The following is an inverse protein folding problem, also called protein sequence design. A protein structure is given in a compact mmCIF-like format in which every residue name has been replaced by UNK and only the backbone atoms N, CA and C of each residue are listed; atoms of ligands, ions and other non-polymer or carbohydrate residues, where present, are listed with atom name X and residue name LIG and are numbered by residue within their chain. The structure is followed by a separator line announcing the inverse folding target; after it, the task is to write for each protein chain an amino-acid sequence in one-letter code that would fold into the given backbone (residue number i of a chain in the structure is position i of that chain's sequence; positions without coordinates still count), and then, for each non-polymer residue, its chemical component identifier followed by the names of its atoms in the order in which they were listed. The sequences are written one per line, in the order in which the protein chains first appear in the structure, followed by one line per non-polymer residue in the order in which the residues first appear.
data_IF_892549987098
#
_entry.id   IF_892549987098
#
_cell.length_a   1.000
_cell.length_b   1.000
_cell.length_c   1.000
_cell.angle_alpha   90.00
_cell.angle_beta   90.00
_cell.angle_gamma   90.00
#
_symmetry.space_group_name_H-M   'P 1'
#
loop_
_entity.id
_entity.type
_entity.pdbx_description
1 polymer ?
#
# COMPACT_ATOMS: atom_id res chain seq x y z
N UNK A 1 16.37 2.55 -18.22
CA UNK A 1 15.44 1.16 -18.07
C UNK A 1 14.06 1.27 -18.24
N UNK A 2 13.32 0.46 -19.13
CA UNK A 2 11.64 0.97 -18.81
C UNK A 2 11.60 0.34 -17.63
N UNK A 3 10.28 1.04 -17.10
CA UNK A 3 9.40 0.24 -15.90
C UNK A 3 9.24 -0.49 -16.31
N UNK A 4 8.64 -2.18 -15.87
CA UNK A 4 8.32 -3.49 -16.39
C UNK A 4 6.62 -3.42 -16.73
N UNK A 5 6.03 -3.93 -17.67
CA UNK A 5 4.67 -3.67 -17.96
C UNK A 5 4.26 -4.14 -16.77
N UNK A 6 4.40 -5.41 -15.87
CA UNK A 6 4.36 -6.11 -14.40
C UNK A 6 3.93 -4.61 -13.51
N UNK A 7 5.11 -4.19 -12.86
CA UNK A 7 5.40 -3.14 -11.86
C UNK A 7 4.54 -1.57 -12.15
N UNK A 8 3.93 -1.68 -13.72
CA UNK A 8 3.06 -0.43 -14.12
C UNK A 8 1.45 -1.29 -13.39
N UNK A 9 1.21 -1.81 -13.79
CA UNK A 9 0.02 -2.82 -13.82
C UNK A 9 0.34 -2.75 -12.11
N UNK A 10 0.43 -3.50 -11.58
CA UNK A 10 0.36 -3.67 -10.10
C UNK A 10 0.07 -1.72 -9.25
N UNK A 11 0.83 -0.72 -9.55
CA UNK A 11 0.55 0.77 -9.28
C UNK A 11 -0.79 0.94 -9.76
N UNK A 12 -1.30 0.81 -10.86
CA UNK A 12 -2.36 1.08 -11.27
C UNK A 12 -3.54 0.17 -10.35
N UNK A 13 -3.16 -0.86 -10.53
CA UNK A 13 -4.15 -1.88 -9.66
C UNK A 13 -4.15 -1.35 -8.15
N UNK A 14 -3.38 -0.83 -7.31
CA UNK A 14 -3.41 -0.24 -6.36
C UNK A 14 -3.97 1.42 -6.50
N UNK A 15 -4.19 2.22 -7.45
CA UNK A 15 -4.49 3.32 -7.55
C UNK A 15 -6.22 3.06 -7.62
N UNK A 16 -6.50 1.77 -8.50
CA UNK A 16 -8.45 1.40 -8.27
C UNK A 16 -8.60 1.05 -7.18
N UNK A 17 -8.23 0.59 -6.61
CA UNK A 17 -8.35 -0.65 -5.05
C UNK A 17 -8.74 0.99 -4.41
N UNK A 18 -7.83 1.78 -4.09
CA UNK A 18 -7.95 3.33 -3.38
C UNK A 18 -9.33 3.83 -3.76
N UNK A 19 -9.18 3.61 -5.42
CA UNK A 19 -10.47 4.49 -5.77
C UNK A 19 -12.09 3.63 -5.08
N UNK A 20 -11.77 2.24 -5.15
CA UNK A 20 -12.73 1.85 -4.79
C UNK A 20 -12.88 1.67 -3.22
N UNK A 21 -11.77 2.12 -1.96
CA UNK A 21 -11.85 2.18 -0.62
C UNK A 21 -12.85 3.95 -0.61
N UNK A 22 -12.48 4.51 -1.34
CA UNK A 22 -12.95 6.06 -1.06
C UNK A 22 -14.42 5.85 -1.15
N UNK A 23 -14.70 4.79 -2.47
CA UNK A 23 -16.68 4.97 -2.90
C UNK A 23 -16.81 3.87 -1.34
N UNK A 24 -16.45 3.18 -0.77
CA UNK A 24 -17.27 2.36 0.07
C UNK A 24 -17.49 3.07 1.13
N UNK A 25 -16.00 3.70 1.74
CA UNK A 25 -15.79 4.25 2.77
C UNK A 25 -16.91 6.21 3.01
N UNK A 26 -17.93 5.77 2.33
CA UNK A 26 -19.10 7.26 2.40
C UNK A 26 -19.07 7.72 3.40
N UNK A 27 -20.24 8.93 2.99
CA UNK A 27 -20.75 9.80 4.52
C UNK A 27 -19.84 10.49 5.34
N UNK A 28 -20.28 11.56 6.26
CA UNK A 28 -19.53 12.38 7.31
C UNK A 28 -18.67 11.65 8.04
N UNK A 29 -18.84 10.08 8.42
CA UNK A 29 -17.95 9.56 9.24
C UNK A 29 -16.16 9.29 8.86
N UNK A 30 -16.58 8.80 7.83
CA UNK A 30 -15.22 8.38 6.97
C UNK A 30 -14.32 9.57 5.93
N UNK A 31 -15.05 10.99 6.29
CA UNK A 31 -14.24 11.84 5.83
C UNK A 31 -12.93 11.94 5.98
N UNK A 32 -12.00 12.23 6.75
CA UNK A 32 -10.86 12.28 6.78
C UNK A 32 -10.06 11.10 6.27
N UNK A 33 -10.87 9.72 6.24
CA UNK A 33 -10.10 8.55 6.12
C UNK A 33 -10.08 9.09 4.45
N UNK A 34 -11.30 9.09 3.72
CA UNK A 34 -11.13 9.55 2.19
C UNK A 34 -10.22 10.44 1.72
N UNK A 35 -10.33 11.55 2.70
CA UNK A 35 -8.87 12.47 2.09
C UNK A 35 -7.30 11.83 2.30
N UNK A 36 -7.36 11.16 3.19
CA UNK A 36 -5.78 10.18 3.26
C UNK A 36 -5.72 9.08 2.04
N UNK A 37 -7.04 8.59 1.38
CA UNK A 37 -6.72 7.76 0.37
C UNK A 37 -6.68 8.38 -1.00
N UNK A 38 -7.26 9.70 -0.95
CA UNK A 38 -7.19 10.59 -2.65
C UNK A 38 -5.54 11.06 -2.04
N UNK A 39 -4.88 11.27 -0.59
CA UNK A 39 -3.88 11.80 -0.76
C UNK A 39 -2.82 10.72 -1.30
N UNK A 40 -3.01 9.34 -0.96
CA UNK A 40 -1.98 8.31 -1.55
C UNK A 40 -2.10 7.61 -2.89
N UNK A 41 -3.11 8.43 -3.63
CA UNK A 41 -3.82 8.06 -4.72
C UNK A 41 -2.82 9.20 -5.53
N UNK A 42 -2.86 10.54 -5.09
CA UNK A 42 -1.79 11.29 -5.41
C UNK A 42 -0.72 10.89 -5.54
N UNK A 43 -0.20 10.49 -4.41
CA UNK A 43 1.30 9.79 -4.62
C UNK A 43 1.52 8.63 -5.37
N UNK A 44 0.65 7.67 -5.30
CA UNK A 44 0.78 6.71 -6.52
C UNK A 44 0.55 7.34 -7.72
N UNK A 45 -0.03 8.31 -8.47
CA UNK A 45 0.09 8.81 -9.71
C UNK A 45 1.45 9.54 -10.09
N UNK A 46 2.10 10.17 -9.08
CA UNK A 46 3.81 10.29 -9.29
C UNK A 46 4.55 9.42 -9.35
N UNK A 47 4.30 8.32 -9.35
CA UNK A 47 4.71 7.06 -9.47
C UNK A 47 5.18 7.03 -10.55
N UNK A 48 3.95 6.67 -11.14
CA UNK A 48 3.60 6.39 -12.24
C UNK A 48 4.01 7.13 -13.43
N UNK A 49 4.27 8.16 -13.07
CA UNK A 49 5.09 9.56 -14.00
C UNK A 49 6.48 9.85 -13.57
N UNK A 50 6.91 8.81 -12.90
CA UNK A 50 8.67 8.63 -12.80
C UNK A 50 8.98 7.48 -13.94
N UNK A 51 10.18 7.90 -14.78
CA UNK A 51 10.66 6.57 -15.67
C UNK A 51 12.05 6.24 -14.98
N UNK A 52 12.96 6.61 -14.13
CA UNK A 52 14.23 6.76 -13.82
C UNK A 52 13.93 5.97 -12.27
N UNK A 53 14.88 5.03 -12.38
CA UNK A 53 14.73 4.16 -11.08
C UNK A 53 15.12 4.57 -10.10
N UNK A 54 16.13 5.70 -9.82
CA UNK A 54 16.62 6.55 -8.70
C UNK A 54 15.25 7.21 -8.23
N UNK A 55 14.30 7.59 -9.31
CA UNK A 55 12.82 8.55 -9.20
C UNK A 55 12.02 7.56 -8.45
N UNK A 56 11.50 6.53 -9.02
CA UNK A 56 10.65 5.51 -8.98
C UNK A 56 10.68 5.01 -7.68
N UNK A 57 11.57 4.62 -7.03
CA UNK A 57 12.02 4.14 -5.85
C UNK A 57 11.51 5.25 -4.78
N UNK A 58 12.01 6.04 -4.33
CA UNK A 58 11.82 7.31 -3.45
C UNK A 58 10.12 7.44 -3.46
N UNK A 59 9.50 7.90 -4.78
CA UNK A 59 8.29 7.78 -5.16
C UNK A 59 6.98 6.94 -4.26
N UNK A 60 7.84 5.65 -4.67
CA UNK A 60 7.04 4.28 -4.50
C UNK A 60 7.40 4.25 -2.70
N UNK A 61 8.11 4.36 -2.35
CA UNK A 61 8.43 4.67 -0.19
C UNK A 61 7.24 5.37 -0.33
N UNK A 62 7.27 7.13 -0.68
CA UNK A 62 6.50 7.75 -0.66
C UNK A 62 4.83 7.48 -0.27
N UNK A 63 4.48 6.62 -1.85
CA UNK A 63 3.31 5.87 -1.73
C UNK A 63 2.59 4.73 -0.99
N UNK A 64 3.77 3.88 -0.61
CA UNK A 64 3.52 3.06 0.79
C UNK A 64 3.27 3.55 1.96
N UNK A 65 4.07 4.53 2.36
CA UNK A 65 3.87 5.25 3.53
C UNK A 65 2.65 6.02 3.46
N UNK A 66 1.94 6.63 2.84
CA UNK A 66 0.86 7.12 2.29
C UNK A 66 -0.62 6.22 2.70
N UNK A 67 -0.43 4.53 1.89
CA UNK A 67 -1.01 3.42 1.65
C UNK A 67 -0.92 3.10 3.38
N UNK A 68 0.42 3.32 4.04
CA UNK A 68 -0.06 2.50 5.49
C UNK A 68 -0.94 3.42 6.26
N UNK A 69 -0.66 4.87 6.14
CA UNK A 69 -1.19 5.91 6.62
C UNK A 69 -2.80 5.51 6.59
N UNK A 70 -3.00 5.49 5.37
CA UNK A 70 -5.13 5.40 5.17
C UNK A 70 -5.52 4.43 5.76
N UNK A 71 -4.65 3.34 5.89
CA UNK A 71 -5.17 2.45 6.09
C UNK A 71 -4.61 1.80 7.85
N UNK A 72 -4.36 2.49 8.09
CA UNK A 72 -4.24 2.61 10.02
C UNK A 72 -5.66 3.65 10.44
N UNK A 73 -5.70 4.42 9.64
CA UNK A 73 -6.88 5.54 9.78
C UNK A 73 -8.83 5.11 9.76
N UNK A 74 -8.15 4.24 8.83
CA UNK A 74 -9.47 3.31 8.00
C UNK A 74 -9.71 1.97 9.45
N UNK A 75 -8.72 1.64 10.38
CA UNK A 75 -8.46 0.51 10.70
C UNK A 75 -9.31 1.16 12.16
N UNK A 76 -8.60 2.53 12.74
CA UNK A 76 -9.34 3.09 13.49
C UNK A 76 -11.23 3.26 13.43
N UNK A 77 -10.78 3.95 12.35
CA UNK A 77 -12.25 3.91 11.89
C UNK A 77 -13.95 3.03 12.00
N UNK A 78 -13.00 1.89 11.67
CA UNK A 78 -13.53 0.58 11.58
C UNK A 78 -14.01 -0.11 13.19
N UNK A 79 -13.77 0.91 14.47
CA UNK A 79 -13.85 0.03 15.27
C UNK A 79 -15.19 0.27 15.94
N UNK A 80 -15.70 -0.29 17.06
CA UNK A 80 -16.79 0.00 17.81
C UNK A 80 -18.01 -0.08 16.89
N UNK A 81 -19.34 0.61 16.79
CA UNK A 81 -20.46 0.70 15.90
C UNK A 81 -20.32 0.43 14.03
N UNK A 82 -18.96 0.84 13.74
CA UNK A 82 -18.72 0.53 12.84
C UNK A 82 -18.49 -0.62 11.93
N UNK A 83 -17.78 -1.25 13.37
CA UNK A 83 -17.22 -2.72 12.99
C UNK A 83 -18.08 -3.56 12.23
N UNK A 84 -17.38 -4.28 10.90
CA UNK A 84 -18.09 -5.51 10.76
C UNK A 84 -19.31 -4.94 9.48
N UNK A 85 -19.40 -3.28 9.43
CA UNK A 85 -20.12 -2.95 8.55
C UNK A 85 -19.68 -3.14 7.34
N UNK A 86 -20.82 -3.17 6.44
CA UNK A 86 -20.10 -3.51 4.70
C UNK A 86 -19.35 -2.19 3.96
N UNK A 87 -19.91 -1.10 4.61
CA UNK A 87 -18.60 0.32 4.57
C UNK A 87 -16.83 -0.18 5.09
N UNK A 88 -16.96 -0.53 5.43
CA UNK A 88 -15.33 -0.60 6.67
C UNK A 88 -15.01 -2.15 5.81
N UNK A 89 -15.70 -3.25 5.48
CA UNK A 89 -15.68 -4.39 5.31
C UNK A 89 -14.80 -4.08 3.94
N UNK A 90 -15.43 -3.64 2.66
CA UNK A 90 -14.80 -3.03 1.83
C UNK A 90 -13.79 -2.23 1.61
N UNK A 91 -14.03 -1.22 2.17
CA UNK A 91 -12.97 0.14 2.55
C UNK A 91 -11.58 -0.67 2.85
N UNK A 92 -12.02 -1.37 3.96
CA UNK A 92 -11.02 -1.93 4.04
C UNK A 92 -10.06 -2.89 3.60
N UNK A 93 -10.57 -3.69 2.97
CA UNK A 93 -10.21 -4.97 1.96
C UNK A 93 -9.61 -4.48 0.76
N UNK A 94 -9.94 -2.95 0.33
CA UNK A 94 -9.73 -2.13 -0.78
C UNK A 94 -8.48 -1.77 -0.47
N UNK A 95 -7.92 -1.28 0.84
CA UNK A 95 -6.68 -0.37 1.26
C UNK A 95 -5.50 -1.97 1.48
N UNK A 96 -6.44 -2.89 1.72
CA UNK A 96 -5.27 -3.75 2.44
C UNK A 96 -4.35 -4.55 0.36
N UNK A 97 -5.48 -4.56 -0.52
CA UNK A 97 -5.40 -4.74 -1.89
C UNK A 97 -4.67 -4.00 -2.41
N UNK A 98 -4.47 -2.47 -2.17
CA UNK A 98 -4.00 -1.41 -2.35
C UNK A 98 -2.27 -1.65 -2.65
N UNK A 99 -2.51 -2.17 -0.97
CA UNK A 99 -1.05 -2.11 -0.08
C UNK A 99 -0.54 -2.70 -0.80
N UNK A 100 -1.02 -4.29 -0.82
CA UNK A 100 -0.34 -5.50 -1.64
C UNK A 100 0.00 -5.04 -2.64
N UNK A 101 -0.64 -4.63 -3.89
CA UNK A 101 -0.11 -4.35 -5.22
C UNK A 101 1.06 -3.77 -5.01
N UNK A 102 1.21 -2.79 -4.19
CA UNK A 102 1.96 -1.98 -4.10
C UNK A 102 3.45 -2.24 -3.72
N UNK A 103 3.32 -3.60 -2.73
CA UNK A 103 4.12 -4.32 -2.06
C UNK A 103 5.22 -5.52 -3.43
N UNK A 104 4.04 -5.96 -4.19
CA UNK A 104 4.39 -6.56 -5.17
C UNK A 104 5.17 -5.69 -6.55
N UNK A 105 4.86 -4.46 -6.48
CA UNK A 105 5.25 -3.55 -7.16
C UNK A 105 6.93 -3.30 -6.95
N UNK A 106 7.23 -3.18 -5.32
CA UNK A 106 8.39 -2.88 -4.65
C UNK A 106 9.50 -4.03 -4.72
N UNK A 107 8.76 -5.28 -4.60
CA UNK A 107 9.67 -6.33 -5.41
C UNK A 107 10.25 -6.78 -5.84
N UNK A 108 9.47 -5.86 -7.36
CA UNK A 108 10.38 -5.70 -8.59
C UNK A 108 11.36 -4.94 -8.92
N UNK A 109 11.69 -4.02 -8.07
CA UNK A 109 12.77 -2.69 -7.82
C UNK A 109 13.76 -3.49 -6.82
N UNK A 110 13.12 -4.35 -5.86
CA UNK A 110 14.56 -4.81 -4.53
C UNK A 110 15.70 -5.01 -5.77
N UNK A 111 16.97 -4.87 -4.98
CA UNK A 111 18.32 -5.68 -5.16
C UNK A 111 18.96 -6.23 -4.33
N UNK A 112 19.56 -6.77 -4.04
CA UNK A 112 20.70 -7.42 -2.69
C UNK A 112 19.92 -8.11 -1.70
N UNK A 113 20.19 -7.75 -0.83
CA UNK A 113 19.64 -7.71 0.61
C UNK A 113 18.06 -7.26 0.93
N UNK A 114 17.67 -6.73 -0.36
CA UNK A 114 16.62 -5.76 -0.04
C UNK A 114 15.29 -6.80 -0.77
N UNK A 115 15.57 -7.72 -1.70
CA UNK A 115 14.50 -9.29 -2.06
C UNK A 115 14.63 -9.89 -0.82
N UNK A 116 15.07 -10.08 -0.29
CA UNK A 116 14.63 -11.04 1.04
C UNK A 116 13.93 -10.56 1.85
N UNK A 117 14.26 -9.41 2.53
CA UNK A 117 13.17 -8.84 3.38
C UNK A 117 11.80 -7.91 3.01
N UNK A 118 12.20 -7.61 1.16
CA UNK A 118 10.84 -7.61 0.97
C UNK A 118 9.82 -8.94 0.62
N UNK A 119 10.59 -9.89 0.09
CA UNK A 119 10.39 -11.03 -0.13
C UNK A 119 9.30 -11.99 1.35
N UNK A 120 10.23 -12.14 2.70
CA UNK A 120 9.90 -12.27 3.50
C UNK A 120 8.66 -11.73 4.19
N UNK A 121 8.57 -10.69 3.83
CA UNK A 121 7.35 -9.39 4.57
C UNK A 121 5.95 -9.92 3.49
N UNK A 122 6.19 -10.09 2.11
CA UNK A 122 5.09 -10.83 1.38
C UNK A 122 5.13 -12.39 1.65
N UNK A 123 5.86 -13.18 1.84
CA UNK A 123 5.22 -14.20 2.96
C UNK A 123 5.08 -14.63 4.27
N UNK A 124 5.35 -13.73 5.06
CA UNK A 124 4.67 -13.30 5.97
C UNK A 124 2.80 -13.04 5.76
N UNK A 125 2.47 -12.07 5.16
CA UNK A 125 1.16 -12.01 4.69
C UNK A 125 0.47 -12.66 4.02
N UNK A 126 1.06 -13.29 2.66
CA UNK A 126 0.13 -14.79 2.32
C UNK A 126 -0.22 -15.88 3.36
N UNK A 127 0.94 -16.02 4.21
CA UNK A 127 0.38 -16.93 5.44
C UNK A 127 -0.67 -16.27 6.21
N UNK A 128 -0.36 -15.12 6.70
CA UNK A 128 -1.53 -14.67 7.64
C UNK A 128 -3.27 -14.56 6.88
N UNK A 129 -3.00 -14.75 5.70
CA UNK A 129 -4.16 -15.07 4.40
C UNK A 129 -4.61 -16.32 4.51
N UNK A 130 -3.80 -17.27 4.53
CA UNK A 130 -3.98 -18.64 4.33
C UNK A 130 -4.99 -19.25 5.87
N UNK A 131 -4.18 -18.39 6.80
CA UNK A 131 -4.94 -18.35 8.04
C UNK A 131 -6.17 -17.69 8.70
N UNK A 132 -6.94 -17.13 7.76
CA UNK A 132 -7.80 -16.20 7.93
C UNK A 132 -7.54 -15.50 8.63
N UNK A 133 -6.72 -14.60 9.19
CA UNK A 133 -6.30 -13.34 9.93
C UNK A 133 -7.05 -12.13 8.96
N UNK A 134 -7.74 -10.91 9.95
CA UNK A 134 -7.82 -10.19 9.10
C UNK A 134 -6.98 -9.24 8.51
N UNK A 135 -7.10 -8.81 7.53
CA UNK A 135 -5.90 -8.03 6.60
C UNK A 135 -5.45 -6.70 7.19
N UNK A 136 -6.16 -5.98 8.28
CA UNK A 136 -5.93 -4.62 8.90
C UNK A 136 -4.60 -4.43 9.17
N UNK A 137 -4.16 -4.76 10.03
CA UNK A 137 -2.89 -4.75 10.62
C UNK A 137 -1.47 -5.27 10.16
N UNK A 138 -1.57 -6.36 9.80
CA UNK A 138 -0.99 -7.54 8.55
C UNK A 138 -0.54 -6.98 7.90
N UNK A 139 -1.14 -5.76 6.41
CA UNK A 139 -1.41 -5.79 5.67
C UNK A 139 0.06 -3.73 6.32
N UNK A 140 -0.85 -2.92 7.10
CA UNK A 140 0.06 -2.08 7.57
C UNK A 140 1.23 -2.41 8.03
N UNK A 141 2.18 -3.48 8.35
CA UNK A 141 3.03 -3.83 9.38
C UNK A 141 4.47 -4.45 7.87
N UNK A 142 3.29 -4.91 6.89
CA UNK A 142 3.89 -5.38 5.40
C UNK A 142 4.85 -4.18 5.25
N UNK A 143 3.31 -3.33 4.34
CA UNK A 143 3.85 -2.05 3.75
C UNK A 143 4.87 -0.97 4.37
N UNK A 144 4.69 -0.99 5.99
CA UNK A 144 5.53 0.09 6.64
C UNK A 144 7.47 -1.00 6.08
N UNK A 145 7.12 -2.36 6.93
CA UNK A 145 8.73 -2.62 6.30
C UNK A 145 9.20 -2.45 5.34
N UNK A 146 8.38 -2.50 4.12
CA UNK A 146 8.88 -2.65 2.90
C UNK A 146 8.81 -0.84 2.59
N UNK A 147 8.66 0.34 3.03
CA UNK A 147 8.71 1.31 2.96
C UNK A 147 10.01 1.70 2.98
N UNK A 148 10.07 0.97 4.78
CA UNK A 148 11.51 1.51 5.51
C UNK A 148 12.83 0.76 4.64
N UNK A 149 12.76 -0.52 4.00
CA UNK A 149 13.30 -1.13 2.92
C UNK A 149 13.84 -0.47 1.99
N UNK A 150 12.89 0.34 1.69
CA UNK A 150 13.08 1.46 0.37
C UNK A 150 13.65 2.55 0.49
N UNK A 151 13.31 3.20 1.71
CA UNK A 151 14.18 3.88 2.35
C UNK A 151 15.79 3.69 2.46
N UNK A 152 16.47 2.71 2.94
CA UNK A 152 17.16 2.61 3.15
C UNK A 152 18.09 2.24 1.98
N UNK A 153 17.68 1.90 1.11
CA UNK A 153 18.32 2.29 -0.34
C UNK A 153 18.75 3.85 -0.84
N UNK A 154 18.46 5.07 -0.53
CA UNK A 154 18.34 6.19 -0.85
C UNK A 154 19.28 6.76 0.12
N UNK A 155 19.93 6.02 1.06
CA UNK A 155 21.13 6.49 2.39
C UNK A 155 22.51 5.77 1.89
N UNK A 156 22.16 4.89 1.04
CA UNK A 156 23.48 3.60 0.55
C UNK A 156 24.26 4.52 -0.82
N UNK A 157 23.32 5.01 -1.16
CA UNK A 157 23.83 5.90 -2.66
C UNK A 157 24.80 6.99 -2.36
N UNK A 158 25.10 7.15 -1.39
CA UNK A 158 26.22 8.67 -1.13
C UNK A 158 27.61 7.85 -0.88
#
# INVERSE_FOLDING_TARGET
MSQSAYFCQKVKDAHRQNTVAETALEGATFKDDRQRISLANQNIRIVLKKSELTEVIPALSIALSSECNALFHVISSCTGSQNGTEACREGMGALCTALEDLVEAAAQLARGDQVEKIYDAQQELETSKLNGESCGWQSYYVGLNVSNALQSLQSNTV
#
